data_IF_970260213166
#
_entry.id   IF_970260213166
#
_cell.length_a   1.000
_cell.length_b   1.000
_cell.length_c   1.000
_cell.angle_alpha   90.00
_cell.angle_beta   90.00
_cell.angle_gamma   90.00
#
_symmetry.space_group_name_H-M   'P 1'
#
loop_
_entity.id
_entity.type
_entity.pdbx_description
1 polymer ?
#
# COMPACT_ATOMS: atom_id res chain seq x y z
N UNK A 1 -31.74 11.59 15.95
CA UNK A 1 -31.68 11.19 14.53
C UNK A 1 -30.70 11.99 14.04
N UNK A 2 -29.17 12.18 14.21
CA UNK A 2 -28.62 12.70 13.81
C UNK A 2 -27.41 11.60 12.41
N UNK A 3 -27.31 10.43 12.69
CA UNK A 3 -26.85 9.26 11.63
C UNK A 3 -26.97 9.67 10.42
N UNK A 4 -28.67 9.52 9.96
CA UNK A 4 -29.37 9.38 8.74
C UNK A 4 -28.73 10.36 8.13
N UNK A 5 -28.71 11.95 8.49
CA UNK A 5 -28.21 13.31 7.75
C UNK A 5 -26.99 13.00 7.74
N UNK A 6 -25.89 12.68 8.08
CA UNK A 6 -24.80 12.42 7.63
C UNK A 6 -24.76 11.61 7.01
N UNK A 7 -25.06 10.44 7.26
CA UNK A 7 -24.64 9.36 5.82
C UNK A 7 -25.48 9.78 4.68
N UNK A 8 -26.32 10.31 4.55
CA UNK A 8 -27.07 10.90 3.43
C UNK A 8 -25.81 12.16 2.76
N UNK A 9 -25.24 12.82 3.15
CA UNK A 9 -24.49 14.19 2.82
C UNK A 9 -23.52 13.57 2.09
N UNK A 10 -22.90 12.24 3.43
CA UNK A 10 -21.94 11.51 2.37
C UNK A 10 -21.60 10.47 1.31
N UNK A 11 -22.85 9.97 1.24
CA UNK A 11 -23.46 9.49 0.04
C UNK A 11 -23.26 11.09 -1.11
N UNK A 12 -24.05 11.74 -0.99
CA UNK A 12 -24.09 12.30 -2.20
C UNK A 12 -22.41 13.12 -2.19
N UNK A 13 -21.69 13.62 -1.30
CA UNK A 13 -20.34 13.96 -1.79
C UNK A 13 -19.64 12.88 -2.55
N UNK A 14 -19.48 11.47 -1.90
CA UNK A 14 -19.00 10.60 -2.60
C UNK A 14 -19.70 10.42 -4.50
N UNK A 15 -21.05 10.42 -4.61
CA UNK A 15 -21.48 10.11 -5.92
C UNK A 15 -20.61 11.07 -6.85
N UNK A 16 -20.72 12.62 -6.37
CA UNK A 16 -20.39 13.64 -6.79
C UNK A 16 -19.18 13.64 -7.16
N UNK A 17 -18.23 13.23 -6.51
CA UNK A 17 -16.88 12.91 -6.46
C UNK A 17 -16.61 11.77 -7.67
N UNK A 18 -17.44 10.67 -7.46
CA UNK A 18 -17.59 9.51 -8.39
C UNK A 18 -17.57 10.42 -10.01
N UNK A 19 -18.56 11.07 -10.05
CA UNK A 19 -19.09 12.15 -10.87
C UNK A 19 -18.35 12.84 -12.15
N UNK A 20 -17.42 13.24 -11.12
CA UNK A 20 -16.04 14.89 -11.24
C UNK A 20 -14.89 13.59 -11.68
N UNK A 21 -14.80 12.68 -11.23
CA UNK A 21 -13.61 11.56 -11.59
C UNK A 21 -13.67 11.28 -13.09
N UNK A 22 -15.35 10.66 -13.30
CA UNK A 22 -15.20 10.48 -14.84
C UNK A 22 -14.91 11.38 -15.84
N UNK A 23 -14.68 12.78 -15.46
CA UNK A 23 -14.36 13.71 -16.17
C UNK A 23 -12.53 14.09 -15.75
N UNK A 24 -11.62 13.13 -15.33
CA UNK A 24 -10.51 13.20 -14.88
C UNK A 24 -9.79 14.34 -13.92
N UNK A 25 -11.19 14.80 -12.78
CA UNK A 25 -11.07 15.58 -11.87
C UNK A 25 -10.55 14.73 -10.67
N UNK A 26 -9.80 14.72 -10.29
CA UNK A 26 -9.43 13.93 -8.56
C UNK A 26 -9.57 14.84 -7.41
N UNK A 27 -9.81 14.07 -6.27
CA UNK A 27 -10.57 15.07 -4.90
C UNK A 27 -9.35 14.36 -4.05
N UNK A 28 -8.38 15.53 -3.61
CA UNK A 28 -7.75 15.60 -2.64
C UNK A 28 -8.28 15.90 -1.15
N UNK A 29 -7.99 14.52 0.03
CA UNK A 29 -9.02 15.05 1.24
C UNK A 29 -8.35 15.32 2.18
N UNK A 30 -7.86 16.51 3.10
CA UNK A 30 -7.45 16.98 4.29
C UNK A 30 -8.13 17.17 5.47
N UNK A 31 -7.64 15.78 6.24
CA UNK A 31 -8.45 16.32 7.70
C UNK A 31 -7.71 16.51 8.57
N UNK A 32 -8.15 17.72 9.41
CA UNK A 32 -7.42 18.67 10.94
C UNK A 32 -8.03 18.08 11.79
N UNK A 33 -7.51 17.55 13.32
CA UNK A 33 -7.82 17.62 14.35
C UNK A 33 -7.05 16.79 15.34
N UNK A 34 -7.36 16.94 17.09
CA UNK A 34 -6.23 16.53 17.94
C UNK A 34 -7.34 15.06 18.44
N UNK A 35 -8.13 14.54 17.84
CA UNK A 35 -8.81 13.42 17.90
C UNK A 35 -10.17 13.27 17.78
N UNK A 36 -10.89 12.27 17.83
CA UNK A 36 -12.62 11.91 17.35
C UNK A 36 -12.46 12.30 15.44
N UNK A 37 -11.53 11.45 15.17
CA UNK A 37 -11.44 11.30 13.44
C UNK A 37 -12.73 10.19 12.95
N UNK A 38 -13.14 10.56 11.67
CA UNK A 38 -14.33 9.84 11.14
C UNK A 38 -13.44 8.52 10.36
N UNK A 39 -12.36 7.62 10.48
CA UNK A 39 -11.25 7.31 9.40
C UNK A 39 -11.98 6.52 8.42
N UNK A 40 -13.39 5.83 8.87
CA UNK A 40 -14.03 5.07 7.70
C UNK A 40 -14.33 6.06 6.38
N UNK A 41 -15.11 7.33 6.96
CA UNK A 41 -15.52 8.24 6.10
C UNK A 41 -14.23 8.67 5.06
N UNK A 42 -13.61 9.08 5.79
CA UNK A 42 -12.02 9.67 5.03
C UNK A 42 -11.57 8.60 4.55
N UNK A 43 -11.09 7.51 4.44
CA UNK A 43 -11.00 6.35 3.93
C UNK A 43 -11.83 6.14 2.59
N UNK A 44 -13.13 6.41 3.14
CA UNK A 44 -13.95 5.87 1.59
C UNK A 44 -14.05 7.23 0.80
N UNK A 45 -13.52 8.40 1.13
CA UNK A 45 -13.21 9.61 0.69
C UNK A 45 -12.35 9.69 -0.80
N UNK A 46 -10.90 9.26 0.06
CA UNK A 46 -9.34 8.86 -1.05
C UNK A 46 -9.97 7.68 -1.74
N UNK A 47 -10.46 6.85 -0.96
CA UNK A 47 -10.86 5.31 -2.21
C UNK A 47 -12.11 5.82 -3.26
N UNK A 48 -12.81 6.64 -3.30
CA UNK A 48 -13.59 7.13 -3.80
C UNK A 48 -13.14 8.48 -4.90
N UNK A 49 -12.30 9.30 -4.34
CA UNK A 49 -11.87 10.63 -5.13
C UNK A 49 -10.43 10.26 -5.80
N UNK A 50 -9.87 9.34 -5.60
CA UNK A 50 -8.69 9.10 -6.89
C UNK A 50 -7.56 10.37 -6.42
N UNK A 51 -7.72 10.91 -5.36
CA UNK A 51 -6.52 11.79 -5.39
C UNK A 51 -6.39 11.59 -3.42
N UNK A 52 -5.59 12.42 -2.69
CA UNK A 52 -4.26 12.35 -1.94
C UNK A 52 -5.45 12.61 -1.03
N UNK A 53 -4.69 11.99 0.24
CA UNK A 53 -5.20 12.03 1.44
C UNK A 53 -4.24 12.09 2.51
N UNK A 54 -4.20 13.18 3.71
CA UNK A 54 -3.96 13.50 4.54
C UNK A 54 -4.23 14.11 6.25
N UNK A 55 -4.15 13.40 7.15
CA UNK A 55 -4.54 13.74 8.38
C UNK A 55 -3.31 14.60 8.91
N UNK A 56 -3.67 15.72 9.33
CA UNK A 56 -2.62 17.00 9.81
C UNK A 56 -2.89 17.10 11.60
N UNK A 57 -2.60 16.89 12.10
CA UNK A 57 -2.54 16.49 13.78
C UNK A 57 -1.96 17.38 14.26
N UNK A 58 -0.95 18.03 13.86
CA UNK A 58 0.91 18.81 14.56
C UNK A 58 0.91 19.61 13.43
N UNK A 59 1.61 20.47 13.54
CA UNK A 59 2.33 21.69 12.77
C UNK A 59 3.27 21.26 11.57
N UNK A 60 4.15 20.17 12.50
CA UNK A 60 5.22 19.47 11.68
C UNK A 60 4.52 18.72 10.43
N UNK A 61 3.40 17.73 10.65
CA UNK A 61 2.64 17.11 9.66
C UNK A 61 2.05 18.33 8.56
N UNK A 62 1.65 18.99 8.91
CA UNK A 62 1.26 20.62 8.58
C UNK A 62 1.91 20.79 7.68
N UNK A 63 3.24 20.93 7.91
CA UNK A 63 4.60 21.34 6.54
C UNK A 63 4.84 20.60 5.96
N UNK A 64 4.54 19.19 6.44
CA UNK A 64 5.25 17.80 5.51
C UNK A 64 4.09 17.52 3.99
N UNK A 65 2.85 18.02 4.95
CA UNK A 65 1.34 17.99 4.36
C UNK A 65 1.79 18.89 2.55
N UNK A 66 1.61 20.16 3.15
CA UNK A 66 1.46 21.24 2.35
C UNK A 66 2.47 22.01 1.71
N UNK A 67 3.61 21.73 2.43
CA UNK A 67 4.86 22.49 2.09
C UNK A 67 5.76 21.73 1.06
N UNK A 68 6.43 20.07 1.84
CA UNK A 68 7.11 19.44 1.28
C UNK A 68 6.17 18.43 0.15
N UNK A 69 5.30 17.76 0.41
CA UNK A 69 4.48 17.07 -0.44
C UNK A 69 3.34 17.00 -1.47
N UNK A 70 2.95 18.58 -1.35
CA UNK A 70 1.78 18.98 -1.91
C UNK A 70 1.99 18.87 -3.37
N UNK A 71 3.13 19.28 -3.77
CA UNK A 71 3.68 19.55 -5.35
C UNK A 71 3.78 18.27 -5.82
N UNK A 72 4.03 17.29 -5.63
CA UNK A 72 3.87 16.04 -5.81
C UNK A 72 3.30 15.26 -5.90
N UNK A 73 2.03 15.55 -4.76
CA UNK A 73 0.85 14.85 -4.72
C UNK A 73 0.11 15.73 -5.75
N UNK A 74 0.14 16.94 -6.55
CA UNK A 74 -0.59 17.62 -7.55
C UNK A 74 -0.31 16.67 -9.30
N UNK A 75 0.35 16.36 -9.28
CA UNK A 75 2.02 15.66 -10.64
C UNK A 75 0.90 13.99 -10.79
N UNK A 76 -0.05 14.03 -11.35
CA UNK A 76 -0.23 12.74 -11.79
C UNK A 76 0.80 12.18 -12.72
N UNK A 77 1.88 10.94 -12.50
CA UNK A 77 2.75 10.13 -13.61
C UNK A 77 2.45 9.52 -14.01
N UNK A 78 0.96 8.52 -13.63
CA UNK A 78 0.30 7.69 -14.21
C UNK A 78 -1.10 7.57 -13.49
N UNK A 79 -2.24 6.87 -14.80
CA UNK A 79 -3.74 7.53 -14.10
C UNK A 79 -3.80 5.28 -14.63
N UNK A 80 -5.00 5.21 -13.82
CA UNK A 80 -5.50 4.24 -13.91
C UNK A 80 -4.06 2.61 -14.01
N UNK A 81 -3.57 2.87 -13.01
CA UNK A 81 -2.90 1.99 -12.61
C UNK A 81 -3.13 0.67 -12.25
N UNK A 82 -3.15 -0.56 -12.69
CA UNK A 82 -3.53 -1.55 -12.25
C UNK A 82 -2.05 -2.54 -12.41
N UNK A 83 -1.48 -3.52 -11.19
CA UNK A 83 -0.86 -4.00 -11.14
C UNK A 83 -1.31 -5.76 -10.79
N UNK A 84 -0.90 -6.88 -12.00
CA UNK A 84 -1.11 -7.75 -11.49
C UNK A 84 -0.17 -8.58 -11.35
N UNK A 85 -0.19 -9.83 -10.75
CA UNK A 85 1.30 -10.76 -10.79
C UNK A 85 0.58 -12.10 -11.17
N UNK A 86 1.47 -12.69 -11.91
CA UNK A 86 0.48 -14.21 -12.19
C UNK A 86 2.33 -14.78 -11.41
N UNK A 87 1.77 -15.73 -11.05
CA UNK A 87 2.75 -17.12 -10.90
C UNK A 87 2.69 -18.36 -11.26
N UNK A 88 3.93 -18.73 -11.68
CA UNK A 88 4.09 -19.55 -12.07
C UNK A 88 3.63 -20.87 -11.46
N UNK A 89 2.61 -21.76 -11.38
CA UNK A 89 2.11 -22.92 -11.24
C UNK A 89 3.03 -24.32 -11.06
N UNK A 90 4.27 -23.91 -12.43
CA UNK A 90 5.20 -25.36 -11.99
C UNK A 90 6.24 -24.91 -11.06
N UNK A 91 5.86 -23.69 -10.52
CA UNK A 91 7.29 -23.19 -9.81
C UNK A 91 6.53 -22.53 -8.07
N UNK A 92 5.65 -22.47 -8.19
CA UNK A 92 4.86 -22.01 -7.08
C UNK A 92 4.11 -22.51 -6.80
N UNK A 93 3.94 -23.57 -5.15
CA UNK A 93 2.88 -24.21 -4.59
C UNK A 93 1.70 -23.50 -3.87
N UNK A 94 2.00 -22.33 -3.78
CA UNK A 94 0.67 -21.37 -3.01
C UNK A 94 1.34 -20.27 -3.12
N UNK A 95 0.47 -19.26 -2.86
CA UNK A 95 1.09 -17.96 -2.44
C UNK A 95 -0.47 -17.27 -1.71
N UNK A 96 0.13 -16.14 -1.00
CA UNK A 96 -0.87 -15.30 -0.58
C UNK A 96 -0.46 -14.04 -0.26
N UNK A 97 -1.24 -12.96 -0.93
CA UNK A 97 -0.96 -11.31 -0.55
C UNK A 97 -1.16 -11.17 0.96
N UNK A 98 0.13 -10.66 1.57
CA UNK A 98 0.51 -9.85 2.64
C UNK A 98 0.05 -8.97 3.04
N UNK A 99 -0.02 -7.69 2.19
CA UNK A 99 -0.22 -6.55 2.35
C UNK A 99 -0.37 -5.56 1.15
N UNK A 100 -1.15 -5.01 0.71
CA UNK A 100 -1.10 -3.91 -0.43
C UNK A 100 -2.20 -2.64 0.00
N UNK A 101 -1.77 -1.83 -0.69
CA UNK A 101 -2.86 -0.27 -0.32
C UNK A 101 -3.85 -0.51 -1.23
N UNK A 102 -4.93 -0.57 -0.77
CA UNK A 102 -6.69 -1.18 -0.92
C UNK A 102 -6.72 -0.68 -2.59
N UNK A 103 -6.97 -1.71 -3.58
CA UNK A 103 -8.12 -1.75 -4.76
C UNK A 103 -7.46 -3.00 -5.27
N UNK A 104 -8.45 -4.13 -4.91
CA UNK A 104 -8.14 -5.24 -5.64
C UNK A 104 -8.99 -5.42 -6.75
N UNK A 105 -8.77 -5.73 -7.84
CA UNK A 105 -9.05 -5.55 -8.90
C UNK A 105 -8.98 -7.01 -9.11
N UNK A 106 -10.10 -7.93 -9.97
CA UNK A 106 -9.88 -8.76 -10.00
C UNK A 106 -9.13 -9.31 -11.63
N UNK A 107 -8.62 -10.58 -11.63
CA UNK A 107 -7.35 -11.10 -12.74
C UNK A 107 -8.14 -10.51 -14.07
N UNK A 108 -9.38 -10.86 -14.62
CA UNK A 108 -10.00 -11.13 -15.67
C UNK A 108 -10.31 -9.54 -15.63
N UNK A 109 -10.32 -8.66 -15.00
CA UNK A 109 -10.87 -7.06 -15.19
C UNK A 109 -8.87 -6.53 -15.43
N UNK A 110 -8.04 -7.08 -15.37
CA UNK A 110 -6.55 -6.71 -15.47
C UNK A 110 -6.51 -4.99 -16.65
N UNK A 111 -7.13 -6.10 -18.10
CA UNK A 111 -7.18 -5.08 -19.46
C UNK A 111 -8.48 -4.47 -19.57
N UNK A 112 -9.46 -4.79 -18.49
CA UNK A 112 -10.70 -4.07 -18.87
C UNK A 112 -10.53 -2.62 -18.58
N UNK A 113 -10.55 -1.62 -19.25
CA UNK A 113 -10.26 0.03 -19.06
C UNK A 113 -12.05 0.20 -18.52
N UNK A 114 -12.65 -0.30 -18.72
CA UNK A 114 -14.35 -0.15 -17.68
C UNK A 114 -14.15 -0.44 -16.33
N UNK A 115 -13.18 -1.13 -15.68
CA UNK A 115 -12.59 -1.30 -14.15
C UNK A 115 -11.34 -0.34 -13.98
N UNK A 116 -12.19 0.31 -13.20
CA UNK A 116 -11.52 1.47 -12.16
C UNK A 116 -9.47 0.85 -11.92
N UNK A 117 -8.62 1.76 -12.30
CA UNK A 117 -7.36 1.47 -11.61
C UNK A 117 -6.72 2.43 -10.26
N UNK A 118 -5.79 2.86 -9.87
CA UNK A 118 -5.47 3.62 -9.14
C UNK A 118 -4.70 5.04 -9.63
N UNK A 119 -4.34 5.63 -9.07
CA UNK A 119 -3.69 6.82 -9.58
C UNK A 119 -2.20 6.79 -8.96
N UNK A 120 -1.36 6.91 -9.47
CA UNK A 120 0.00 7.42 -9.06
C UNK A 120 0.80 8.46 -9.06
N UNK A 121 1.12 9.01 -8.29
CA UNK A 121 1.44 10.50 -7.99
C UNK A 121 3.50 10.68 -8.27
N UNK A 122 4.22 11.79 -8.66
CA UNK A 122 5.10 12.05 -8.87
C UNK A 122 5.76 11.59 -7.10
N UNK A 123 6.31 11.09 -7.26
CA UNK A 123 7.34 10.45 -5.91
C UNK A 123 6.30 9.38 -4.65
N UNK A 124 5.19 9.28 -5.55
CA UNK A 124 4.47 7.98 -4.54
C UNK A 124 5.54 6.41 -4.79
N UNK A 125 5.23 5.72 -3.76
CA UNK A 125 5.45 4.31 -4.27
C UNK A 125 3.66 3.38 -3.46
N UNK A 126 4.20 2.45 -4.18
CA UNK A 126 3.14 1.13 -3.45
C UNK A 126 3.63 -0.38 -3.08
N UNK A 127 3.43 -0.66 -2.29
CA UNK A 127 4.02 -2.26 -2.10
C UNK A 127 3.26 -3.15 -1.74
N UNK A 128 3.28 -3.83 -3.10
CA UNK A 128 2.61 -5.48 -2.53
C UNK A 128 3.22 -6.10 -2.47
N UNK A 129 3.57 -6.88 -1.34
CA UNK A 129 3.85 -7.81 -0.51
C UNK A 129 3.30 -9.27 -0.49
N UNK A 130 4.18 -10.29 -1.03
CA UNK A 130 3.50 -11.37 -1.46
C UNK A 130 4.26 -12.51 -0.63
N UNK A 131 3.75 -13.57 0.29
CA UNK A 131 4.46 -15.17 0.89
C UNK A 131 3.93 -15.93 -0.22
N UNK A 132 5.32 -16.38 -0.67
CA UNK A 132 5.39 -17.45 -1.89
C UNK A 132 5.90 -18.48 -0.91
N UNK A 133 5.22 -19.86 -1.76
CA UNK A 133 5.81 -20.97 -1.31
C UNK A 133 6.39 -21.93 -2.70
N UNK A 134 7.52 -22.09 -2.60
CA UNK A 134 8.25 -22.48 -4.21
C UNK A 134 8.07 -24.33 -3.89
N UNK A 135 8.24 -25.06 -4.54
CA UNK A 135 8.03 -25.74 -5.33
C UNK A 135 9.51 -26.45 -4.83
N UNK A 136 9.72 -27.84 -4.28
CA UNK A 136 11.17 -28.13 -3.62
C UNK A 136 12.74 -27.94 -4.86
N UNK A 137 13.50 -27.47 -4.96
CA UNK A 137 14.69 -26.98 -5.76
C UNK A 137 14.11 -27.00 -7.04
N UNK A 138 12.89 -25.59 -6.74
CA UNK A 138 12.48 -24.95 -7.89
C UNK A 138 13.55 -23.92 -8.75
N UNK A 139 13.30 -24.05 -10.11
CA UNK A 139 14.40 -23.52 -10.95
C UNK A 139 13.66 -22.69 -11.74
N UNK A 140 13.66 -21.37 -12.08
CA UNK A 140 13.13 -21.02 -13.34
C UNK A 140 12.57 -19.36 -12.76
N UNK A 141 11.38 -18.91 -13.84
CA UNK A 141 10.48 -17.78 -13.09
C UNK A 141 9.39 -18.35 -12.26
N UNK A 142 9.42 -17.41 -11.24
CA UNK A 142 8.31 -17.41 -10.33
C UNK A 142 6.92 -16.86 -10.55
N UNK A 143 7.28 -15.63 -10.77
CA UNK A 143 5.88 -14.56 -11.51
C UNK A 143 6.29 -13.64 -12.57
N UNK A 144 5.23 -13.39 -13.24
CA UNK A 144 5.07 -12.09 -14.22
C UNK A 144 5.10 -11.19 -13.37
N UNK A 145 5.41 -9.94 -13.14
CA UNK A 145 4.38 -8.76 -12.41
C UNK A 145 4.75 -8.22 -13.88
N UNK A 146 3.54 -8.04 -14.13
CA UNK A 146 2.88 -6.58 -14.74
C UNK A 146 2.34 -4.88 -14.38
N UNK A 147 2.36 -4.06 -14.63
CA UNK A 147 2.10 -3.06 -14.26
C UNK A 147 1.37 -2.35 -15.50
N UNK A 148 0.33 -1.83 -15.39
CA UNK A 148 -0.62 -1.39 -16.60
C UNK A 148 -1.20 0.12 -16.25
N UNK A 149 -0.75 1.17 -16.94
CA UNK A 149 -0.91 2.40 -16.60
C UNK A 149 -1.09 3.40 -17.73
N UNK A 150 -2.00 4.32 -17.28
CA UNK A 150 -1.75 5.48 -18.91
C UNK A 150 -0.94 6.75 -18.59
N UNK A 151 -0.23 7.75 -19.10
CA UNK A 151 0.49 8.25 -18.98
C UNK A 151 -0.16 9.36 -19.24
N UNK A 152 -0.85 10.39 -20.02
CA UNK A 152 -1.14 11.19 -20.84
C UNK A 152 -2.93 11.27 -21.16
N UNK A 153 -3.12 12.50 -21.74
CA UNK A 153 -4.60 12.48 -22.06
C UNK A 153 -4.93 11.48 -23.28
N UNK A 154 -4.09 11.44 -24.00
CA UNK A 154 -4.28 9.88 -24.70
C UNK A 154 -5.07 9.22 -24.42
N UNK A 155 -5.07 9.02 -23.42
CA UNK A 155 -6.10 7.54 -22.79
C UNK A 155 -5.68 6.07 -22.72
N UNK A 156 -4.03 6.08 -23.80
CA UNK A 156 -3.08 4.79 -24.54
C UNK A 156 -2.95 4.13 -22.93
N UNK A 157 -3.12 2.90 -22.63
CA UNK A 157 -3.12 1.65 -21.92
C UNK A 157 -1.25 1.64 -22.08
N UNK A 158 -0.48 1.71 -21.61
CA UNK A 158 0.96 1.22 -21.65
C UNK A 158 0.95 -0.18 -20.59
N UNK A 159 1.66 -1.11 -20.80
CA UNK A 159 2.42 -2.30 -20.38
C UNK A 159 3.92 -2.58 -19.98
N UNK A 160 4.31 -2.41 -18.15
CA UNK A 160 5.86 -2.98 -17.82
C UNK A 160 5.89 -4.43 -17.45
N UNK A 161 6.46 -5.54 -18.31
CA UNK A 161 6.33 -6.18 -17.26
C UNK A 161 7.61 -6.73 -17.24
N UNK A 162 8.07 -7.57 -16.02
CA UNK A 162 8.94 -7.68 -15.57
C UNK A 162 9.00 -9.23 -14.82
N UNK A 163 9.78 -10.52 -15.10
CA UNK A 163 10.04 -12.24 -14.47
C UNK A 163 10.71 -11.97 -13.56
N UNK A 164 10.38 -12.77 -12.48
CA UNK A 164 10.93 -12.80 -11.44
C UNK A 164 11.39 -14.30 -10.93
N UNK A 165 12.74 -14.58 -10.62
CA UNK A 165 13.42 -15.63 -10.72
C UNK A 165 13.23 -16.09 -9.47
N UNK A 166 13.34 -17.51 -9.24
CA UNK A 166 13.83 -18.22 -7.78
C UNK A 166 14.89 -17.92 -7.82
N UNK A 167 15.89 -17.47 -8.18
CA UNK A 167 17.47 -17.26 -7.82
C UNK A 167 17.71 -15.72 -7.58
N UNK A 168 16.35 -14.97 -7.57
CA UNK A 168 16.41 -13.50 -7.09
C UNK A 168 15.87 -13.38 -5.60
N UNK A 169 15.50 -14.32 -4.87
CA UNK A 169 14.90 -14.70 -3.88
C UNK A 169 15.83 -14.97 -2.70
N UNK A 170 16.10 -14.17 -2.04
CA UNK A 170 17.24 -14.15 -0.95
C UNK A 170 17.10 -15.81 -0.11
N UNK A 171 18.30 -16.23 0.12
CA UNK A 171 18.01 -17.76 0.73
C UNK A 171 18.14 -17.38 2.16
N UNK A 172 18.21 -16.47 3.18
CA UNK A 172 18.06 -16.26 4.27
C UNK A 172 17.45 -14.92 4.23
N UNK A 173 16.43 -14.68 5.71
CA UNK A 173 16.39 -13.37 5.67
C UNK A 173 17.22 -11.81 6.03
N UNK A 174 18.80 -12.27 6.44
CA UNK A 174 19.61 -11.47 6.34
C UNK A 174 19.95 -11.08 5.34
N UNK A 175 19.99 -11.94 4.42
CA UNK A 175 20.74 -11.20 3.21
C UNK A 175 19.76 -10.73 2.10
N UNK A 176 18.31 -10.72 2.38
CA UNK A 176 17.24 -10.27 2.11
C UNK A 176 17.92 -8.32 1.90
N UNK A 177 17.18 -7.78 1.02
CA UNK A 177 17.18 -6.48 0.69
C UNK A 177 16.46 -5.72 2.00
N UNK A 178 16.99 -4.56 2.22
CA UNK A 178 16.57 -4.22 3.71
C UNK A 178 15.24 -3.39 3.45
N UNK A 179 14.40 -3.11 2.13
CA UNK A 179 13.52 -2.64 1.58
C UNK A 179 12.84 -3.46 1.98
N UNK A 180 12.97 -4.98 1.71
CA UNK A 180 12.10 -6.09 1.88
C UNK A 180 11.55 -6.72 3.28
N UNK A 181 12.79 -6.44 4.08
CA UNK A 181 13.27 -6.42 5.17
C UNK A 181 12.39 -5.93 6.79
N UNK A 182 12.74 -4.54 5.75
CA UNK A 182 11.19 -3.41 6.81
C UNK A 182 10.01 -3.57 6.39
N UNK A 183 9.21 -4.12 5.09
CA UNK A 183 7.87 -4.51 4.76
C UNK A 183 7.88 -5.77 5.75
N UNK A 184 8.62 -6.46 5.47
CA UNK A 184 8.26 -8.43 5.83
C UNK A 184 8.16 -7.96 7.65
N UNK A 185 8.79 -6.74 8.52
CA UNK A 185 8.91 -6.50 9.49
C UNK A 185 7.42 -5.87 9.56
N UNK A 186 7.48 -4.57 9.51
CA UNK A 186 6.34 -4.02 9.40
C UNK A 186 4.75 -4.73 8.89
N UNK A 187 4.90 -5.85 8.37
CA UNK A 187 3.67 -7.02 7.77
C UNK A 187 3.50 -7.77 8.85
N UNK A 188 4.45 -8.91 9.59
CA UNK A 188 4.29 -9.24 10.67
C UNK A 188 3.88 -8.68 12.13
N UNK A 189 4.09 -7.23 12.05
CA UNK A 189 3.74 -6.65 13.37
C UNK A 189 2.41 -6.48 12.81
N UNK A 190 1.90 -6.56 11.73
CA UNK A 190 0.56 -6.03 11.79
C UNK A 190 -0.37 -7.58 11.72
N UNK A 191 0.55 -8.45 11.14
CA UNK A 191 -0.12 -9.83 11.94
C UNK A 191 -0.58 -10.28 13.02
N UNK A 192 1.05 -9.53 13.62
CA UNK A 192 0.78 -10.39 15.28
C UNK A 192 -0.16 -9.58 16.45
N UNK A 193 -0.51 -7.80 15.87
CA UNK A 193 -1.39 -7.33 16.25
C UNK A 193 -3.12 -7.45 15.64
N UNK A 194 -3.17 -7.89 14.69
CA UNK A 194 -4.34 -8.82 14.51
C UNK A 194 -4.55 -9.67 14.75
N UNK A 195 -3.89 -10.56 15.51
CA UNK A 195 -4.04 -12.02 15.89
C UNK A 195 -4.19 -13.20 14.94
N UNK A 196 -3.33 -12.57 13.65
CA UNK A 196 -3.72 -13.65 12.51
C UNK A 196 -3.24 -15.09 12.76
N UNK A 197 -3.43 -16.10 12.03
CA UNK A 197 -3.86 -17.44 12.20
C UNK A 197 -2.00 -17.66 11.78
N UNK A 198 -1.56 -16.77 10.85
CA UNK A 198 -0.01 -16.53 10.58
C UNK A 198 1.09 -16.39 10.79
N UNK A 199 0.68 -15.58 12.04
CA UNK A 199 1.54 -14.98 13.00
C UNK A 199 1.98 -15.51 14.18
N UNK A 200 1.33 -17.13 14.66
CA UNK A 200 0.94 -17.86 15.66
C UNK A 200 2.60 -17.88 16.03
N UNK A 201 4.03 -17.92 15.39
CA UNK A 201 5.06 -18.23 15.31
C UNK A 201 6.11 -16.86 15.77
N UNK A 202 5.67 -15.81 15.23
CA UNK A 202 5.94 -14.61 15.17
C UNK A 202 5.87 -14.15 17.15
N UNK A 203 6.88 -13.27 16.70
CA UNK A 203 7.29 -12.74 18.39
C UNK A 203 7.32 -11.07 17.96
N UNK A 204 6.89 -9.95 18.98
CA UNK A 204 7.47 -8.60 18.62
C UNK A 204 8.84 -8.39 18.93
N UNK A 205 9.62 -9.29 19.85
CA UNK A 205 10.95 -9.31 20.08
C UNK A 205 11.50 -9.74 19.04
N UNK A 206 11.26 -10.71 18.12
CA UNK A 206 11.81 -11.16 16.91
C UNK A 206 11.71 -9.71 15.77
N UNK A 207 10.79 -9.18 15.84
CA UNK A 207 10.49 -7.72 14.69
C UNK A 207 10.97 -7.00 15.21
N UNK A 208 11.02 -6.77 16.77
CA UNK A 208 11.48 -5.17 17.22
C UNK A 208 13.69 -5.50 17.02
N UNK A 209 13.91 -6.76 16.94
CA UNK A 209 15.47 -7.09 16.96
C UNK A 209 15.92 -6.57 14.99
N UNK A 210 14.73 -7.66 14.45
CA UNK A 210 15.05 -6.85 13.23
C UNK A 210 15.02 -5.36 12.54
N UNK A 211 14.16 -4.78 13.42
CA UNK A 211 14.22 -3.15 13.16
C UNK A 211 15.18 -2.67 13.51
N UNK A 212 15.84 -2.85 14.79
CA UNK A 212 16.72 -2.05 15.02
C UNK A 212 18.07 -2.21 14.57
N UNK A 213 18.32 -3.78 14.22
CA UNK A 213 19.70 -4.32 13.36
C UNK A 213 19.47 -2.96 11.47
N UNK A 214 18.81 -2.59 11.30
CA UNK A 214 18.17 -1.76 10.19
C UNK A 214 17.98 -0.18 10.69
N UNK A 215 17.91 0.37 11.65
CA UNK A 215 17.53 1.37 12.25
C UNK A 215 18.77 2.65 10.92
N UNK A 216 19.99 2.10 11.85
CA UNK A 216 21.12 2.83 10.57
C UNK A 216 20.89 2.57 9.28
N UNK A 217 20.42 2.46 8.51
CA UNK A 217 20.10 1.73 7.24
C UNK A 217 19.44 2.78 6.37
N UNK A 218 18.29 3.07 6.95
CA UNK A 218 17.28 4.14 6.75
C UNK A 218 17.25 5.38 7.18
N UNK A 219 17.89 5.56 8.57
CA UNK A 219 18.13 7.46 9.34
C UNK A 219 16.65 7.81 9.11
N UNK A 220 15.35 7.17 8.95
CA UNK A 220 14.07 8.07 8.75
C UNK A 220 13.45 7.86 10.03
N UNK A 221 12.83 8.87 10.47
CA UNK A 221 12.25 9.12 11.78
C UNK A 221 10.78 8.11 11.56
N UNK A 222 10.45 7.58 10.41
CA UNK A 222 9.53 6.64 10.83
C UNK A 222 9.42 5.34 11.13
N UNK A 223 10.93 4.72 10.65
CA UNK A 223 11.31 3.69 10.91
C UNK A 223 12.02 4.13 12.91
N UNK A 224 11.89 4.84 13.17
CA UNK A 224 12.25 5.09 14.62
C UNK A 224 11.29 5.30 15.44
N UNK A 225 9.91 5.96 14.83
CA UNK A 225 8.68 5.83 15.45
C UNK A 225 8.14 4.34 15.30
N UNK A 226 8.19 3.56 14.50
CA UNK A 226 7.33 2.44 14.58
C UNK A 226 8.71 1.51 15.70
N UNK A 227 9.79 1.62 15.55
CA UNK A 227 10.55 0.82 16.71
C UNK A 227 9.82 0.91 18.13
N UNK A 228 9.52 2.36 18.42
CA UNK A 228 8.79 2.58 19.34
C UNK A 228 7.19 2.05 19.72
N UNK A 229 6.86 2.13 18.57
CA UNK A 229 5.45 1.66 18.83
C UNK A 229 5.01 0.01 18.85
N UNK A 230 6.46 -0.74 18.21
CA UNK A 230 6.50 -2.24 18.75
C UNK A 230 7.04 -2.38 20.02
N UNK A 231 7.91 -1.52 20.63
CA UNK A 231 8.49 -1.75 21.97
C UNK A 231 7.38 -1.46 22.78
N UNK A 232 6.56 -0.56 22.62
CA UNK A 232 5.16 -0.18 23.31
C UNK A 232 4.35 -1.39 23.16
N UNK A 233 4.39 -2.01 22.13
CA UNK A 233 3.24 -3.21 21.98
C UNK A 233 3.88 -4.55 22.56
N UNK A 234 5.20 -4.54 22.75
CA UNK A 234 5.79 -5.92 23.31
C UNK A 234 6.29 -5.61 24.69
N UNK A 235 6.36 -4.75 25.34
CA UNK A 235 5.91 -4.09 26.74
C UNK A 235 4.11 -4.72 27.55
N UNK A 236 3.33 -4.60 26.21
CA UNK A 236 2.03 -4.46 26.61
C UNK A 236 1.04 -5.63 26.53
N UNK A 237 2.19 -6.86 25.51
CA UNK A 237 1.56 -8.72 25.94
C UNK A 237 2.64 -9.02 26.81
#
# INVERSE_FOLDING_TARGET
>A
GGRSVVETQAEAILKAVAENRRKGITLSTIGFGMGNYDDTFMEQLGDKGDGHYAYVDSIEEAKRTFVDNLTGALEVVGRDVKIQIEFNPSVVKSYRLIGYVNRDVKDEDFRNDLVDGGEIGAGHAATALYEVKLVDGATGPVAYATIRFKHDENEEAQEISRELFAKDIAGTWESADKDLRLAGSVAEFAEILGASFYAKKGSLKAVLNDLESMQYDFRNDKVTELIKLVEKANELK
#
